data_IF_429345841069
#
_entry.id   IF_429345841069
#
_cell.length_a   1.000
_cell.length_b   1.000
_cell.length_c   1.000
_cell.angle_alpha   90.00
_cell.angle_beta   90.00
_cell.angle_gamma   90.00
#
_symmetry.space_group_name_H-M   'P 1'
#
loop_
_entity.id
_entity.type
_entity.pdbx_description
1 polymer ?
#
# COMPACT_ATOMS: atom_id res chain seq x y z
N UNK A 1 -25.57 24.28 -36.60
CA UNK A 1 -24.01 23.95 -35.97
C UNK A 1 -24.23 25.01 -34.31
N UNK A 2 -23.00 24.09 -33.35
CA UNK A 2 -22.83 25.01 -32.11
C UNK A 2 -22.10 25.77 -32.45
N UNK A 3 -22.31 27.02 -31.82
CA UNK A 3 -21.57 28.12 -31.85
C UNK A 3 -20.23 27.61 -30.52
N UNK A 4 -18.98 27.79 -31.11
CA UNK A 4 -17.70 27.32 -30.43
C UNK A 4 -17.69 27.67 -28.72
N UNK A 5 -18.42 28.68 -28.27
CA UNK A 5 -18.55 29.38 -26.69
C UNK A 5 -19.56 27.81 -26.14
N UNK A 6 -20.44 27.18 -27.20
CA UNK A 6 -21.79 26.61 -26.65
C UNK A 6 -20.95 25.04 -26.65
N UNK A 7 -20.20 24.99 -27.25
CA UNK A 7 -19.58 23.26 -27.47
C UNK A 7 -18.54 23.59 -26.37
N UNK A 8 -17.70 24.80 -26.30
CA UNK A 8 -16.83 24.57 -24.92
C UNK A 8 -17.30 24.34 -23.58
N UNK A 9 -18.49 24.98 -23.83
CA UNK A 9 -19.33 25.14 -22.49
C UNK A 9 -19.51 23.61 -22.05
N UNK A 10 -20.52 22.80 -23.07
CA UNK A 10 -20.54 21.53 -22.95
C UNK A 10 -19.24 20.59 -22.42
N UNK A 11 -18.26 20.83 -23.19
CA UNK A 11 -17.16 19.75 -22.98
C UNK A 11 -16.68 19.91 -21.30
N UNK A 12 -16.61 21.17 -21.16
CA UNK A 12 -16.44 21.53 -20.10
C UNK A 12 -17.00 21.24 -18.60
N UNK A 13 -18.13 20.94 -18.63
CA UNK A 13 -19.09 20.60 -18.17
C UNK A 13 -19.00 18.85 -17.75
N UNK A 14 -19.04 18.24 -19.30
CA UNK A 14 -18.82 17.26 -19.18
C UNK A 14 -17.42 16.24 -18.55
N UNK A 15 -16.52 17.54 -18.77
CA UNK A 15 -14.79 17.34 -18.03
C UNK A 15 -15.38 17.19 -16.43
N UNK A 16 -15.70 18.08 -15.64
CA UNK A 16 -15.72 18.58 -14.50
C UNK A 16 -16.54 16.92 -13.77
N UNK A 17 -17.54 17.19 -14.62
CA UNK A 17 -18.55 16.02 -13.87
C UNK A 17 -17.77 14.35 -14.10
N UNK A 18 -17.19 14.01 -15.13
CA UNK A 18 -15.81 13.41 -15.27
C UNK A 18 -14.36 12.89 -14.58
N UNK A 19 -13.99 13.52 -14.33
CA UNK A 19 -12.99 14.39 -13.05
C UNK A 19 -13.67 13.88 -11.81
N UNK A 20 -14.40 14.07 -11.46
CA UNK A 20 -15.10 14.03 -10.14
C UNK A 20 -15.24 12.47 -10.35
N UNK A 21 -15.58 11.44 -10.58
CA UNK A 21 -16.10 10.31 -11.10
C UNK A 21 -14.81 9.85 -10.49
N UNK A 22 -13.93 10.09 -11.76
CA UNK A 22 -12.14 9.67 -11.51
C UNK A 22 -11.99 9.51 -9.93
N UNK A 23 -12.16 10.67 -9.47
CA UNK A 23 -11.76 11.25 -7.85
C UNK A 23 -12.33 10.21 -7.26
N UNK A 24 -13.35 10.05 -6.99
CA UNK A 24 -14.02 8.96 -6.59
C UNK A 24 -13.76 7.71 -6.55
N UNK A 25 -13.46 7.15 -7.98
CA UNK A 25 -13.01 5.74 -8.60
C UNK A 25 -11.55 5.31 -8.04
N UNK A 26 -10.42 6.78 -7.99
CA UNK A 26 -9.63 7.00 -7.21
C UNK A 26 -9.14 6.48 -5.65
N UNK A 27 -10.10 7.10 -4.90
CA UNK A 27 -10.29 7.01 -3.30
C UNK A 27 -10.50 5.66 -3.26
N UNK A 28 -11.90 4.78 -3.74
CA UNK A 28 -12.25 3.54 -3.48
C UNK A 28 -11.39 2.58 -4.04
N UNK A 29 -10.15 2.50 -4.94
CA UNK A 29 -8.92 2.12 -5.26
C UNK A 29 -7.95 2.35 -4.34
N UNK A 30 -7.71 3.55 -3.75
CA UNK A 30 -6.74 3.53 -2.99
C UNK A 30 -6.97 2.68 -1.78
N UNK A 31 -8.31 3.37 -1.23
CA UNK A 31 -8.67 2.37 0.12
C UNK A 31 -8.57 0.73 0.07
N UNK A 32 -9.01 0.08 -1.09
CA UNK A 32 -8.70 -1.18 -1.47
C UNK A 32 -7.52 -1.88 -1.41
N UNK A 33 -6.55 -0.80 -2.23
CA UNK A 33 -5.26 -0.98 -1.92
C UNK A 33 -4.83 -1.21 -0.76
N UNK A 34 -5.11 -0.29 0.21
CA UNK A 34 -4.68 -0.06 1.52
C UNK A 34 -4.97 -1.38 1.95
N UNK A 35 -6.09 -1.72 2.19
CA UNK A 35 -6.33 -3.13 3.01
C UNK A 35 -4.97 -4.10 2.42
N UNK A 36 -4.95 -4.60 1.08
CA UNK A 36 -3.85 -5.39 0.54
C UNK A 36 -2.70 -5.01 0.97
N UNK A 37 -2.32 -4.12 1.25
CA UNK A 37 -0.67 -3.50 1.78
C UNK A 37 -0.69 -3.65 3.17
N UNK A 38 -1.83 -3.51 3.55
CA UNK A 38 -1.99 -4.08 5.06
C UNK A 38 -1.49 -5.89 5.45
N UNK A 39 -2.40 -6.45 4.61
CA UNK A 39 -2.29 -7.92 4.74
C UNK A 39 -0.75 -8.49 4.66
N UNK A 40 -0.49 -7.51 3.39
CA UNK A 40 1.26 -7.77 2.72
C UNK A 40 2.29 -7.56 4.08
N UNK A 41 2.33 -6.55 4.68
CA UNK A 41 2.93 -5.54 5.43
C UNK A 41 2.84 -7.12 6.66
N UNK A 42 1.49 -7.22 7.67
CA UNK A 42 1.57 -8.44 8.71
C UNK A 42 1.86 -9.61 8.45
N UNK A 43 1.58 -10.32 7.06
CA UNK A 43 1.77 -11.42 6.76
C UNK A 43 2.94 -12.36 6.63
N UNK A 44 3.09 -13.34 7.41
CA UNK A 44 4.19 -13.73 7.93
C UNK A 44 5.02 -15.03 6.36
N UNK A 45 4.50 -14.85 5.71
CA UNK A 45 4.65 -15.56 4.69
C UNK A 45 5.44 -14.63 3.40
N UNK A 46 6.86 -14.44 3.18
CA UNK A 46 7.38 -13.34 2.07
C UNK A 46 8.24 -14.50 1.17
N UNK A 47 8.65 -15.26 2.17
CA UNK A 47 9.53 -16.21 1.13
C UNK A 47 9.90 -17.41 2.29
N UNK A 48 9.24 -18.87 1.60
CA UNK A 48 9.32 -20.00 2.72
C UNK A 48 9.39 -21.09 1.68
N UNK A 49 9.74 -22.04 2.84
CA UNK A 49 9.80 -23.49 2.24
C UNK A 49 8.61 -24.23 2.41
N UNK A 50 8.56 -25.55 1.38
CA UNK A 50 8.02 -26.18 1.56
C UNK A 50 7.49 -27.01 2.64
N UNK A 51 6.24 -27.43 3.08
CA UNK A 51 6.13 -28.46 4.19
C UNK A 51 6.91 -30.16 3.53
N UNK A 52 7.10 -30.17 2.47
CA UNK A 52 8.26 -31.17 1.70
C UNK A 52 9.61 -31.72 2.28
N UNK A 53 9.90 -29.93 2.66
CA UNK A 53 11.53 -30.03 2.71
C UNK A 53 12.00 -30.54 4.28
N UNK A 54 12.90 -31.13 4.17
CA UNK A 54 13.76 -31.49 5.56
C UNK A 54 13.87 -30.53 6.68
N UNK A 55 13.55 -29.64 5.97
CA UNK A 55 13.47 -28.21 7.12
C UNK A 55 12.74 -27.11 6.34
N UNK A 56 11.33 -26.92 6.78
CA UNK A 56 10.98 -26.09 6.62
C UNK A 56 10.46 -24.89 7.43
N UNK A 57 11.03 -23.50 6.57
CA UNK A 57 10.50 -22.61 7.00
C UNK A 57 10.36 -21.41 6.56
N UNK A 58 9.67 -20.41 7.12
CA UNK A 58 9.63 -19.19 6.32
C UNK A 58 10.17 -18.00 7.22
N UNK A 59 10.35 -16.94 6.34
CA UNK A 59 10.54 -15.59 6.31
C UNK A 59 9.81 -14.84 5.95
N UNK A 60 8.81 -13.87 7.10
CA UNK A 60 8.24 -12.54 7.01
C UNK A 60 9.05 -11.58 6.91
N UNK A 61 8.43 -10.26 7.47
CA UNK A 61 8.94 -9.29 6.95
C UNK A 61 9.66 -8.68 8.78
N UNK A 62 9.19 -9.49 9.81
CA UNK A 62 9.34 -8.67 11.10
C UNK A 62 9.44 -10.10 11.86
N UNK A 63 9.08 -11.36 10.96
CA UNK A 63 9.22 -12.71 11.98
C UNK A 63 9.48 -13.52 10.98
N UNK A 64 10.29 -14.71 11.71
CA UNK A 64 10.98 -15.97 11.00
C UNK A 64 10.70 -17.11 11.95
N UNK A 65 10.17 -18.53 10.89
CA UNK A 65 10.28 -19.70 11.82
C UNK A 65 10.97 -20.61 11.63
N UNK A 66 11.32 -21.38 11.87
CA UNK A 66 12.12 -22.64 11.59
C UNK A 66 11.40 -23.52 11.96
N UNK A 67 11.35 -24.90 10.96
CA UNK A 67 10.78 -25.98 11.65
C UNK A 67 12.16 -26.94 12.13
N UNK A 68 11.58 -27.68 13.39
CA UNK A 68 12.25 -28.70 14.08
C UNK A 68 12.42 -30.24 12.90
N UNK A 69 13.72 -30.43 12.36
CA UNK A 69 13.86 -31.63 11.66
C UNK A 69 13.66 -32.79 11.92
N UNK A 70 12.94 -32.65 13.17
CA UNK A 70 12.69 -34.15 13.62
C UNK A 70 11.04 -34.22 14.18
N UNK A 71 11.01 -33.24 14.99
CA UNK A 71 9.43 -33.48 15.05
C UNK A 71 8.60 -32.52 14.45
N UNK A 72 9.11 -31.69 13.61
CA UNK A 72 8.08 -30.98 12.54
C UNK A 72 7.19 -29.54 13.03
N UNK A 73 7.45 -29.55 14.15
CA UNK A 73 6.90 -28.31 15.32
C UNK A 73 7.75 -26.87 14.95
N UNK A 74 7.09 -26.31 14.62
CA UNK A 74 7.61 -24.36 13.73
C UNK A 74 8.19 -23.35 15.26
N UNK A 75 9.14 -23.06 15.16
CA UNK A 75 9.81 -22.26 16.21
C UNK A 75 9.48 -20.97 16.09
N UNK A 76 8.73 -20.08 16.41
CA UNK A 76 8.69 -18.45 15.84
C UNK A 76 9.55 -17.14 16.34
N UNK A 77 10.19 -16.91 15.69
CA UNK A 77 11.26 -15.37 16.08
C UNK A 77 10.81 -14.68 15.53
N UNK A 78 11.40 -12.84 16.40
CA UNK A 78 11.32 -11.59 15.53
C UNK A 78 9.96 -11.15 16.34
N UNK A 79 10.13 -9.81 16.23
CA UNK A 79 8.88 -8.54 16.34
C UNK A 79 9.17 -7.56 15.67
N UNK A 80 8.20 -6.77 15.29
CA UNK A 80 8.03 -5.67 14.48
C UNK A 80 8.71 -4.22 15.37
N UNK A 81 8.98 -4.51 16.83
CA UNK A 81 8.91 -3.49 17.78
C UNK A 81 10.34 -3.71 18.38
N UNK A 82 11.06 -5.07 17.68
CA UNK A 82 12.29 -5.69 17.91
C UNK A 82 13.39 -5.62 17.16
N UNK A 83 13.80 -4.49 16.68
CA UNK A 83 14.44 -4.57 15.64
C UNK A 83 15.75 -5.32 15.33
N UNK A 84 16.15 -5.66 16.41
CA UNK A 84 17.74 -6.87 17.01
C UNK A 84 17.29 -8.34 16.93
N UNK A 85 15.81 -8.33 16.89
CA UNK A 85 15.35 -9.95 16.46
C UNK A 85 15.03 -10.42 15.01
N UNK A 86 15.49 -9.15 14.51
CA UNK A 86 15.29 -9.44 12.52
C UNK A 86 16.48 -10.06 12.12
N UNK A 87 16.86 -11.20 11.25
CA UNK A 87 18.27 -12.12 11.15
C UNK A 87 19.44 -11.04 10.42
N UNK A 88 18.39 -10.22 9.20
CA UNK A 88 19.18 -9.84 8.33
C UNK A 88 18.72 -7.90 7.92
N UNK A 89 20.09 -7.36 7.77
CA UNK A 89 19.80 -5.77 7.44
C UNK A 89 18.55 -5.74 6.48
N UNK A 90 18.71 -6.40 5.17
CA UNK A 90 17.80 -6.32 4.10
C UNK A 90 16.38 -6.20 4.02
N UNK A 91 15.97 -7.20 4.85
CA UNK A 91 14.71 -7.68 5.93
C UNK A 91 14.04 -6.29 6.92
N UNK A 92 15.07 -6.08 7.05
CA UNK A 92 15.35 -4.51 8.30
C UNK A 92 14.55 -3.24 7.26
N UNK A 93 15.42 -3.11 6.04
CA UNK A 93 15.07 -2.33 5.66
C UNK A 93 14.01 -2.45 4.18
N UNK A 94 13.47 -3.55 4.52
CA UNK A 94 12.43 -3.74 3.35
C UNK A 94 11.23 -3.66 4.29
N UNK A 95 11.16 -3.98 5.88
CA UNK A 95 10.44 -3.50 6.63
C UNK A 95 10.02 -2.49 6.95
N UNK A 96 11.08 -1.26 6.97
CA UNK A 96 11.02 0.33 7.04
C UNK A 96 10.35 0.79 5.01
N UNK A 97 10.67 0.37 4.54
CA UNK A 97 10.30 0.79 3.52
C UNK A 97 9.12 0.35 3.03
N UNK A 98 7.80 -0.93 2.94
CA UNK A 98 7.00 -1.29 3.05
C UNK A 98 6.33 -0.17 3.82
N UNK A 99 6.91 -0.53 5.44
CA UNK A 99 6.09 0.80 6.49
C UNK A 99 5.66 2.14 5.79
N UNK A 100 6.87 2.56 5.26
CA UNK A 100 6.77 4.02 4.63
C UNK A 100 5.69 4.26 3.58
N UNK A 101 5.68 3.08 2.58
CA UNK A 101 4.72 3.20 1.48
C UNK A 101 3.41 2.66 1.76
N UNK A 102 2.81 1.92 3.48
CA UNK A 102 1.86 2.26 4.18
C UNK A 102 1.25 3.36 4.46
N UNK A 103 2.07 4.07 5.39
CA UNK A 103 1.57 5.53 5.82
C UNK A 103 1.79 6.56 4.87
N UNK A 104 2.05 6.18 3.49
CA UNK A 104 1.95 7.12 2.48
C UNK A 104 0.46 7.14 2.07
N UNK A 105 -0.10 5.58 1.81
CA UNK A 105 -1.04 5.56 1.60
C UNK A 105 -1.91 5.95 2.43
N UNK A 106 -2.19 5.63 3.33
CA UNK A 106 -2.93 5.91 4.75
C UNK A 106 -3.26 7.22 4.49
N UNK A 107 -2.13 8.07 4.17
CA UNK A 107 -2.16 9.40 4.15
C UNK A 107 -2.89 10.27 2.95
N UNK A 108 -2.27 9.44 1.82
CA UNK A 108 -3.67 9.44 0.74
C UNK A 108 -4.98 9.51 1.04
N UNK A 109 -5.49 8.75 1.70
CA UNK A 109 -6.63 8.68 1.73
C UNK A 109 -7.60 9.86 2.47
N UNK A 110 -6.60 10.26 3.80
CA UNK A 110 -6.29 11.31 5.07
C UNK A 110 -6.60 12.48 3.57
N UNK A 111 -5.46 12.87 2.79
CA UNK A 111 -5.48 13.75 2.04
C UNK A 111 -6.84 14.14 1.16
N UNK A 112 -7.56 13.06 0.74
CA UNK A 112 -8.95 12.98 0.24
C UNK A 112 -9.80 13.65 0.62
N UNK A 113 -9.85 13.90 2.26
CA UNK A 113 -10.69 14.76 2.89
C UNK A 113 -10.50 16.20 2.28
N UNK A 114 -9.47 16.32 1.81
CA UNK A 114 -8.89 17.76 1.94
C UNK A 114 -9.56 18.36 0.52
N UNK A 115 -10.67 17.42 -0.20
CA UNK A 115 -11.17 17.81 -1.42
C UNK A 115 -12.31 18.42 -0.88
N UNK A 116 -12.73 18.92 0.64
CA UNK A 116 -13.35 19.72 1.20
C UNK A 116 -12.94 21.29 1.54
N UNK A 117 -11.52 21.35 1.79
CA UNK A 117 -10.87 22.49 1.83
C UNK A 117 -10.02 23.19 1.04
N UNK A 118 -9.52 22.56 -0.26
CA UNK A 118 -8.53 22.55 -1.04
C UNK A 118 -9.07 22.73 -2.29
N UNK A 119 -8.44 23.15 -3.46
CA UNK A 119 -8.75 22.77 -4.97
C UNK A 119 -8.26 21.29 -5.06
N UNK A 120 -9.32 21.14 -6.20
CA UNK A 120 -9.12 20.22 -6.48
C UNK A 120 -8.01 19.24 -7.17
N UNK A 121 -7.35 19.86 -7.96
CA UNK A 121 -6.01 20.14 -8.75
C UNK A 121 -5.10 20.22 -7.93
N UNK A 122 -4.78 21.08 -6.30
CA UNK A 122 -3.76 20.68 -5.36
C UNK A 122 -3.75 19.44 -5.47
N UNK A 123 -5.40 18.68 -4.67
CA UNK A 123 -5.46 17.60 -3.75
C UNK A 123 -4.80 16.37 -4.99
N UNK A 124 -5.03 16.71 -5.50
CA UNK A 124 -4.86 15.72 -7.17
C UNK A 124 -3.46 15.74 -7.44
N UNK A 125 -2.42 16.77 -7.27
CA UNK A 125 -0.59 16.72 -7.34
C UNK A 125 -0.28 16.23 -6.23
N UNK A 126 -1.11 16.53 -4.94
CA UNK A 126 -0.65 16.08 -3.46
C UNK A 126 -0.66 14.50 -3.32
N UNK A 127 -1.74 14.03 -3.95
CA UNK A 127 -2.08 12.53 -4.00
C UNK A 127 -1.17 11.62 -4.89
N UNK A 128 -0.86 12.21 -5.73
CA UNK A 128 -0.18 11.70 -6.93
C UNK A 128 1.57 11.47 -6.43
N UNK A 129 1.72 12.89 -6.31
CA UNK A 129 3.41 12.80 -5.36
C UNK A 129 2.99 11.87 -4.08
N UNK A 130 1.96 11.28 -3.55
CA UNK A 130 2.42 10.18 -2.56
C UNK A 130 2.31 9.09 -3.23
N UNK A 131 1.52 8.93 -4.03
CA UNK A 131 1.48 7.44 -4.10
C UNK A 131 2.50 6.74 -5.18
N UNK A 132 3.37 8.40 -6.15
CA UNK A 132 4.60 7.81 -6.71
C UNK A 132 5.50 7.64 -5.76
N UNK A 133 5.42 8.10 -4.67
CA UNK A 133 6.88 7.94 -3.64
C UNK A 133 6.16 6.28 -2.85
N UNK A 134 5.07 6.36 -2.98
CA UNK A 134 5.21 5.00 -2.26
C UNK A 134 4.72 4.07 -2.83
N UNK A 135 4.44 3.83 -4.17
CA UNK A 135 5.00 2.44 -5.05
C UNK A 135 6.66 2.03 -5.63
#
# INVERSE_FOLDING_TARGET
MLSAQEAAKIYHTNYVRNARAVGVLWTIFTICFAIICVVVFIQPYWIGDSVDTPQSGYFGLFHYCIGNPITGELVCKGSALDFGSIPSGAFKTAMFFVGISLLLIVGTIVCFSLFFFCNSGSVYKICAWMQLAAG
#
